data_IF_428311216538
#
_entry.id   IF_428311216538
#
_cell.length_a   1.000
_cell.length_b   1.000
_cell.length_c   1.000
_cell.angle_alpha   90.00
_cell.angle_beta   90.00
_cell.angle_gamma   90.00
#
_symmetry.space_group_name_H-M   'P 1'
#
loop_
_entity.id
_entity.type
_entity.pdbx_description
1 polymer ?
#
# COMPACT_ATOMS: atom_id res chain seq x y z
N UNK A 1 -8.15 -16.68 -13.65
CA UNK A 1 -7.40 -16.12 -14.33
C UNK A 1 -7.83 -15.54 -15.59
N UNK A 2 -8.35 -16.75 -16.52
CA UNK A 2 -8.53 -16.23 -17.90
C UNK A 2 -9.37 -15.05 -18.39
N UNK A 3 -10.79 -15.12 -17.58
CA UNK A 3 -11.34 -13.48 -17.41
C UNK A 3 -10.55 -12.11 -17.46
N UNK A 4 -9.55 -12.30 -16.58
CA UNK A 4 -8.67 -11.10 -16.08
C UNK A 4 -7.73 -11.16 -17.07
N UNK A 5 -6.98 -12.07 -18.01
CA UNK A 5 -6.22 -12.11 -18.88
C UNK A 5 -6.89 -11.65 -20.48
N UNK A 6 -7.96 -12.10 -20.52
CA UNK A 6 -9.05 -11.27 -22.05
C UNK A 6 -8.75 -9.60 -21.57
N UNK A 7 -9.49 -9.47 -20.13
CA UNK A 7 -9.67 -7.51 -20.16
C UNK A 7 -8.47 -7.13 -20.14
N UNK A 8 -6.90 -7.46 -19.76
CA UNK A 8 -5.72 -6.88 -19.93
C UNK A 8 -5.48 -7.16 -21.40
N UNK A 9 -5.49 -8.10 -21.96
CA UNK A 9 -4.95 -7.65 -23.57
C UNK A 9 -6.03 -7.07 -24.32
N UNK A 10 -7.03 -6.81 -23.74
CA UNK A 10 -8.17 -5.88 -24.37
C UNK A 10 -7.99 -4.29 -24.01
N UNK A 11 -7.46 -4.35 -22.64
CA UNK A 11 -6.60 -2.62 -22.31
C UNK A 11 -5.47 -2.93 -23.24
N UNK A 12 -4.30 -3.82 -23.13
CA UNK A 12 -3.11 -3.46 -23.70
C UNK A 12 -3.23 -3.05 -25.70
N UNK A 13 -4.37 -3.71 -26.07
CA UNK A 13 -4.46 -3.27 -27.52
C UNK A 13 -4.96 -2.14 -28.09
N UNK A 14 -5.78 -1.04 -26.62
CA UNK A 14 -6.16 0.36 -27.01
C UNK A 14 -5.00 1.06 -26.50
N UNK A 15 -4.05 0.73 -26.11
CA UNK A 15 -2.53 1.16 -25.86
C UNK A 15 -2.25 2.02 -24.64
N UNK A 16 -3.04 1.21 -23.39
CA UNK A 16 -2.43 1.60 -22.52
C UNK A 16 -0.88 0.94 -22.03
N UNK A 17 -0.83 1.69 -20.57
CA UNK A 17 0.68 1.34 -20.81
C UNK A 17 0.94 1.14 -19.56
N UNK A 18 0.20 1.87 -18.50
CA UNK A 18 -0.30 1.22 -17.31
C UNK A 18 -1.61 0.33 -16.86
N UNK A 19 -1.26 -1.03 -16.10
CA UNK A 19 -2.47 -1.27 -15.52
C UNK A 19 -2.27 -1.42 -14.01
N UNK A 20 -3.16 -1.05 -13.11
CA UNK A 20 -3.25 -0.81 -12.15
C UNK A 20 -3.92 -1.63 -11.59
N UNK A 21 -3.48 -3.42 -11.07
CA UNK A 21 -4.17 -4.19 -10.32
C UNK A 21 -5.22 -3.61 -8.99
N UNK A 22 -6.37 -3.61 -8.66
CA UNK A 22 -7.12 -3.22 -7.36
C UNK A 22 -8.28 -4.42 -7.49
N UNK A 23 -8.85 -4.02 -6.04
CA UNK A 23 -9.64 -5.12 -5.43
C UNK A 23 -10.16 -5.01 -4.35
N UNK A 24 -10.87 -5.33 -3.33
CA UNK A 24 -11.22 -5.30 -1.94
C UNK A 24 -10.38 -6.13 -1.46
N UNK A 25 -9.92 -7.05 -1.86
CA UNK A 25 -9.01 -8.08 -1.29
C UNK A 25 -8.17 -8.93 -2.05
N UNK A 26 -7.19 -8.07 -3.15
CA UNK A 26 -6.81 -8.79 -4.10
C UNK A 26 -5.95 -10.22 -4.20
N UNK A 27 -4.97 -9.73 -2.41
CA UNK A 27 -4.49 -11.12 -2.49
C UNK A 27 -4.90 -12.28 -2.49
N UNK A 28 -6.88 -12.64 -2.25
CA UNK A 28 -7.61 -13.59 -1.60
C UNK A 28 -8.19 -13.81 -3.72
N UNK A 29 -7.38 -13.75 -4.64
CA UNK A 29 -7.70 -13.58 -5.84
C UNK A 29 -7.56 -15.34 -6.02
N UNK A 30 -8.95 -15.22 -6.47
CA UNK A 30 -9.05 -17.29 -7.16
C UNK A 30 -9.10 -18.23 -6.53
N UNK A 31 -8.95 -18.38 -4.88
CA UNK A 31 -9.26 -18.84 -4.09
C UNK A 31 -10.53 -20.38 -3.90
N UNK A 32 -11.67 -19.65 -4.83
CA UNK A 32 -12.57 -20.19 -4.93
C UNK A 32 -12.90 -21.22 -6.53
N UNK A 33 -11.45 -21.20 -6.74
CA UNK A 33 -11.51 -21.54 -8.40
C UNK A 33 -10.19 -22.36 -8.63
N UNK A 34 -9.29 -22.60 -7.38
CA UNK A 34 -8.25 -23.20 -7.62
C UNK A 34 -6.91 -22.54 -8.13
N UNK A 35 -7.32 -21.11 -7.81
CA UNK A 35 -6.40 -19.78 -8.85
C UNK A 35 -6.06 -19.20 -7.59
N UNK A 36 -4.41 -18.26 -8.00
CA UNK A 36 -4.28 -17.28 -6.89
C UNK A 36 -3.29 -16.32 -7.66
N UNK A 37 -3.15 -15.23 -6.72
CA UNK A 37 -2.85 -14.42 -7.07
C UNK A 37 -1.44 -14.42 -8.02
N UNK A 38 -0.63 -14.83 -7.72
CA UNK A 38 0.75 -15.00 -7.90
C UNK A 38 0.71 -15.81 -9.26
N UNK A 39 -0.15 -16.66 -9.43
CA UNK A 39 -0.65 -17.22 -10.78
C UNK A 39 -0.44 -16.00 -11.69
N UNK A 40 -2.16 -15.47 -11.21
CA UNK A 40 -2.50 -14.32 -12.17
C UNK A 40 -1.47 -12.89 -12.61
N UNK A 41 -0.38 -12.79 -11.46
CA UNK A 41 0.75 -12.10 -12.13
C UNK A 41 1.61 -12.64 -13.08
N UNK A 42 1.59 -13.59 -12.29
CA UNK A 42 2.74 -13.74 -13.50
C UNK A 42 2.36 -14.27 -14.70
N UNK A 43 1.29 -14.42 -15.24
CA UNK A 43 0.32 -14.32 -16.74
C UNK A 43 0.53 -13.21 -16.96
N UNK A 44 0.16 -11.97 -16.54
CA UNK A 44 -0.21 -10.63 -16.81
C UNK A 44 1.39 -10.22 -17.29
N UNK A 45 2.15 -10.72 -16.48
CA UNK A 45 3.49 -10.24 -16.87
C UNK A 45 4.36 -10.90 -18.53
N UNK A 46 3.61 -11.84 -18.70
CA UNK A 46 3.90 -12.28 -20.30
C UNK A 46 3.18 -11.68 -21.32
N UNK A 47 2.40 -10.14 -20.77
CA UNK A 47 1.48 -9.52 -21.93
C UNK A 47 2.66 -8.09 -22.59
N UNK A 48 2.29 -8.43 -23.45
CA UNK A 48 4.03 -7.49 -24.36
C UNK A 48 3.47 -6.12 -24.40
N UNK A 49 2.52 -5.76 -24.60
CA UNK A 49 2.00 -4.41 -24.39
C UNK A 49 1.53 -3.59 -23.96
N UNK A 50 1.68 -3.84 -22.23
CA UNK A 50 1.57 -3.68 -21.00
C UNK A 50 3.07 -3.07 -20.44
N UNK A 51 3.52 -2.02 -19.97
CA UNK A 51 4.73 -1.62 -19.52
C UNK A 51 5.08 -1.62 -18.43
N UNK A 52 3.81 -1.16 -17.66
CA UNK A 52 3.79 -1.50 -16.20
C UNK A 52 2.53 -2.16 -15.75
N UNK A 53 2.93 -2.30 -14.50
CA UNK A 53 1.83 -2.81 -13.52
C UNK A 53 1.88 -3.01 -11.86
N UNK A 54 0.77 -2.28 -11.04
CA UNK A 54 0.84 -1.68 -10.16
C UNK A 54 -0.13 -2.59 -9.36
N UNK A 55 0.67 -3.26 -8.43
CA UNK A 55 -0.44 -3.84 -7.27
C UNK A 55 -1.36 -2.71 -6.33
N UNK A 56 -2.16 -2.98 -5.85
CA UNK A 56 -3.15 -1.35 -5.34
C UNK A 56 -2.40 -1.46 -4.02
N UNK A 57 -3.82 -2.06 -3.53
CA UNK A 57 -3.47 -2.65 -1.67
C UNK A 57 -3.73 -3.73 -1.58
N UNK A 58 -2.95 -4.59 -0.62
CA UNK A 58 -2.90 -5.90 -0.17
C UNK A 58 -1.91 -6.19 0.85
N UNK A 59 -3.40 -7.01 1.66
CA UNK A 59 -2.91 -7.01 3.30
C UNK A 59 -1.92 -8.26 3.41
N UNK A 60 -0.90 -7.50 4.40
CA UNK A 60 0.34 -8.45 4.60
C UNK A 60 -0.07 -9.83 4.79
N UNK A 61 -0.86 -10.57 5.25
CA UNK A 61 -1.00 -11.69 4.99
C UNK A 61 -0.96 -12.28 4.00
N UNK A 62 -1.53 -11.44 3.04
CA UNK A 62 -1.69 -11.83 1.55
C UNK A 62 -0.34 -12.29 0.87
N UNK A 63 0.19 -10.90 1.13
CA UNK A 63 1.38 -10.61 -0.02
C UNK A 63 2.27 -11.60 0.79
N UNK A 64 2.67 -12.28 0.23
CA UNK A 64 3.64 -13.83 0.38
C UNK A 64 4.87 -13.33 -0.04
N UNK A 65 5.50 -14.08 0.29
CA UNK A 65 7.49 -13.97 0.01
C UNK A 65 7.19 -14.07 -1.46
N UNK A 66 6.67 -15.19 -1.85
CA UNK A 66 6.64 -15.25 -3.28
C UNK A 66 6.24 -14.23 -4.22
N UNK A 67 5.70 -13.43 -3.79
CA UNK A 67 4.73 -12.55 -4.20
C UNK A 67 5.80 -11.37 -4.42
N UNK A 68 6.41 -11.38 -3.35
CA UNK A 68 7.49 -10.63 -3.23
C UNK A 68 8.85 -10.64 -4.25
N UNK A 69 9.15 -11.59 -4.02
CA UNK A 69 10.29 -12.37 -5.09
C UNK A 69 10.13 -12.04 -6.41
N UNK A 70 8.77 -12.41 -7.01
CA UNK A 70 8.62 -12.17 -8.26
C UNK A 70 8.25 -10.54 -8.77
N UNK A 71 7.79 -9.95 -7.78
CA UNK A 71 7.76 -8.30 -8.09
C UNK A 71 9.09 -7.90 -8.58
N UNK A 72 10.10 -8.00 -7.28
CA UNK A 72 11.18 -8.17 -7.12
C UNK A 72 12.39 -8.04 -8.33
N UNK A 73 11.67 -9.54 -9.49
CA UNK A 73 12.70 -10.22 -10.19
C UNK A 73 11.95 -9.82 -12.35
N UNK A 74 10.87 -8.65 -11.61
CA UNK A 74 9.86 -8.69 -12.70
C UNK A 74 10.73 -6.88 -13.47
N UNK A 75 10.68 -7.41 -14.61
CA UNK A 75 10.52 -5.43 -15.39
C UNK A 75 9.82 -5.16 -15.44
N UNK A 76 8.23 -5.38 -15.17
CA UNK A 76 7.06 -4.76 -15.50
C UNK A 76 5.90 -4.20 -14.29
N UNK A 77 6.60 -5.51 -12.87
CA UNK A 77 5.71 -4.94 -12.14
C UNK A 77 6.34 -3.91 -10.74
N UNK A 78 5.60 -2.52 -10.87
CA UNK A 78 6.79 -1.75 -10.60
C UNK A 78 6.79 -1.74 -8.80
N UNK A 79 8.43 -1.34 -8.33
CA UNK A 79 8.80 -1.51 -7.27
C UNK A 79 7.53 -0.60 -6.33
N UNK A 80 6.72 -0.54 -5.90
CA UNK A 80 6.10 0.01 -5.22
C UNK A 80 4.49 -1.35 -4.89
N UNK A 81 4.53 -0.83 -3.27
CA UNK A 81 3.35 -1.39 -2.42
C UNK A 81 2.66 -0.70 -1.85
N UNK A 82 1.82 -1.03 -1.34
CA UNK A 82 0.32 -0.18 -0.45
C UNK A 82 0.41 -1.49 0.71
N UNK A 83 0.42 -1.33 1.90
CA UNK A 83 0.12 -2.47 2.50
C UNK A 83 -0.43 -1.77 4.27
N UNK A 84 -1.41 -1.89 3.58
CA UNK A 84 -2.27 -1.18 5.25
C UNK A 84 -1.94 -1.81 6.59
N UNK A 85 -1.10 -1.19 7.17
CA UNK A 85 -0.75 -1.06 8.72
C UNK A 85 -2.23 -1.31 9.65
N UNK A 86 -3.14 -0.20 9.82
CA UNK A 86 -4.29 0.00 10.28
C UNK A 86 -3.40 0.72 11.73
N UNK A 87 -2.91 -0.38 12.74
CA UNK A 87 -2.34 -0.33 14.09
C UNK A 87 -1.07 -0.81 14.27
N UNK A 88 0.15 -0.12 14.96
CA UNK A 88 1.46 -0.81 15.25
C UNK A 88 0.96 -1.58 16.65
N UNK A 89 0.26 -1.56 17.19
CA UNK A 89 -0.60 -2.16 18.65
C UNK A 89 -1.16 -3.75 18.00
N UNK A 90 -0.47 -5.09 18.86
CA UNK A 90 -1.38 -6.21 18.14
C UNK A 90 -2.43 -6.26 18.96
N UNK A 91 -2.75 -5.64 19.91
CA UNK A 91 -3.94 -5.64 20.98
C UNK A 91 -4.99 -4.98 20.15
N UNK A 92 -4.61 -4.20 19.41
CA UNK A 92 -5.62 -3.17 18.35
C UNK A 92 -5.50 -3.68 17.96
N UNK A 93 -4.70 -4.45 16.63
CA UNK A 93 -4.66 -5.26 15.28
C UNK A 93 -5.76 -6.63 15.67
N UNK A 94 -5.42 -7.13 16.80
CA UNK A 94 -6.34 -8.03 17.41
C UNK A 94 -8.27 -7.47 17.47
N UNK A 95 -8.02 -6.80 18.50
CA UNK A 95 -9.54 -6.19 18.57
C UNK A 95 -10.42 -5.26 17.13
N UNK A 96 -9.46 -4.93 16.08
CA UNK A 96 -9.77 -5.03 14.78
C UNK A 96 -9.71 -6.53 13.85
N UNK A 97 -9.39 -7.29 14.83
CA UNK A 97 -9.88 -8.99 13.69
C UNK A 97 -8.89 -8.96 12.55
N UNK A 98 -7.60 -8.03 12.95
CA UNK A 98 -7.06 -8.49 11.64
C UNK A 98 -5.84 -9.77 11.78
N UNK A 99 -6.40 -10.23 10.01
CA UNK A 99 -4.90 -11.57 10.47
C UNK A 99 -3.53 -11.37 10.49
N UNK A 100 -3.12 -10.57 11.38
CA UNK A 100 -1.32 -10.45 10.97
C UNK A 100 -1.15 -9.06 12.32
N UNK A 101 -0.25 -9.71 12.60
CA UNK A 101 0.55 -8.51 13.63
C UNK A 101 1.71 -7.65 13.43
N UNK A 102 2.37 -6.86 13.85
CA UNK A 102 3.43 -6.41 13.65
C UNK A 102 4.42 -7.25 13.41
N UNK A 103 4.42 -8.43 14.11
CA UNK A 103 6.11 -8.73 13.48
C UNK A 103 5.69 -9.55 12.36
N UNK A 104 4.78 -9.83 11.47
CA UNK A 104 4.65 -10.40 10.12
C UNK A 104 4.84 -8.97 9.31
N UNK A 105 4.16 -8.06 9.58
CA UNK A 105 4.31 -6.87 9.23
C UNK A 105 5.62 -6.36 8.64
N UNK A 106 6.48 -6.19 10.00
CA UNK A 106 8.07 -5.91 10.00
C UNK A 106 8.82 -6.70 8.88
N UNK A 107 8.49 -8.32 8.68
CA UNK A 107 8.63 -9.39 8.09
C UNK A 107 8.64 -9.12 6.46
N UNK A 108 7.74 -8.60 5.82
CA UNK A 108 7.55 -8.18 4.81
C UNK A 108 7.54 -7.09 4.51
N UNK A 109 8.21 -5.18 5.22
CA UNK A 109 8.43 -4.53 4.87
C UNK A 109 10.16 -4.69 4.99
N UNK A 110 10.94 -5.44 5.69
CA UNK A 110 12.16 -6.03 5.14
C UNK A 110 12.56 -6.95 4.46
N UNK A 111 12.03 -7.63 3.99
CA UNK A 111 12.17 -8.12 3.14
C UNK A 111 12.19 -7.54 1.47
N UNK A 112 11.19 -6.84 1.29
CA UNK A 112 10.73 -5.95 0.59
C UNK A 112 11.85 -4.89 0.13
N UNK A 113 12.75 -4.29 1.28
CA UNK A 113 13.43 -3.74 1.37
C UNK A 113 14.45 -3.60 1.12
N UNK A 114 14.84 -5.45 1.41
CA UNK A 114 16.08 -6.03 1.18
C UNK A 114 16.55 -6.26 -0.62
N UNK A 115 15.17 -7.04 -0.94
CA UNK A 115 14.50 -7.29 -1.89
C UNK A 115 15.01 -5.53 -3.13
N UNK A 116 14.32 -4.54 -3.24
CA UNK A 116 13.47 -3.39 -3.87
C UNK A 116 14.42 -2.29 -2.52
N UNK A 117 15.49 -2.05 -2.92
CA UNK A 117 16.38 -1.04 -1.21
C UNK A 117 15.27 0.75 -2.12
N UNK A 118 14.56 0.60 -3.17
CA UNK A 118 14.34 2.14 -3.64
C UNK A 118 12.53 2.32 -3.47
N UNK A 119 12.14 0.69 -3.34
CA UNK A 119 10.17 0.22 -3.27
C UNK A 119 9.64 1.75 -2.10
N UNK A 120 8.73 1.84 -3.15
CA UNK A 120 7.94 2.89 -2.34
C UNK A 120 6.63 1.93 -1.75
N UNK A 121 6.65 2.13 -0.35
CA UNK A 121 6.00 1.89 0.81
C UNK A 121 4.56 2.34 0.78
N UNK A 122 3.76 2.13 0.46
CA UNK A 122 2.25 3.22 1.09
C UNK A 122 1.60 2.07 2.29
N UNK A 123 1.41 3.10 3.34
CA UNK A 123 0.38 2.74 4.75
C UNK A 123 -0.75 2.99 4.58
N UNK A 124 -1.88 2.22 5.14
CA UNK A 124 -2.78 2.79 5.79
C UNK A 124 -2.73 2.65 7.16
N UNK A 125 -3.13 4.03 7.87
CA UNK A 125 -3.20 3.38 9.53
C UNK A 125 -4.60 4.24 10.34
N UNK A 126 -5.82 4.03 10.90
CA UNK A 126 -6.54 4.14 11.34
C UNK A 126 -6.07 4.65 13.19
N UNK A 127 -6.77 5.82 13.14
CA UNK A 127 -6.62 6.64 14.54
C UNK A 127 -7.74 6.74 15.22
N UNK A 128 -7.73 6.70 16.05
CA UNK A 128 -9.13 6.81 17.54
C UNK A 128 -10.05 5.38 16.97
N UNK A 129 -9.64 4.22 17.14
CA UNK A 129 -10.56 3.26 17.24
C UNK A 129 -10.57 3.12 19.02
N UNK A 130 -12.30 2.32 18.75
CA UNK A 130 -11.92 2.18 19.60
C UNK A 130 -11.56 1.14 21.27
N UNK A 131 -10.93 1.90 22.16
CA UNK A 131 -9.65 1.16 22.86
C UNK A 131 -8.24 1.61 22.52
N UNK A 132 -8.72 2.38 21.43
CA UNK A 132 -7.14 2.62 21.30
C UNK A 132 -6.12 3.86 22.73
N UNK A 133 -5.59 3.33 23.48
CA UNK A 133 -4.68 4.47 24.27
C UNK A 133 -3.80 4.88 23.95
N UNK A 134 -3.41 6.48 24.70
CA UNK A 134 -1.89 6.71 24.19
C UNK A 134 -1.27 5.57 24.05
N UNK A 135 -1.21 5.10 25.17
CA UNK A 135 0.34 3.89 25.25
C UNK A 135 0.30 3.56 23.67
N UNK A 136 -0.83 2.50 22.89
CA UNK A 136 -1.20 1.57 22.04
C UNK A 136 -0.90 3.04 21.26
N UNK A 137 -1.38 3.86 20.96
CA UNK A 137 -0.63 5.22 19.61
C UNK A 137 0.55 5.46 19.53
N UNK A 138 1.49 5.89 20.78
CA UNK A 138 2.71 5.85 20.67
C UNK A 138 3.63 4.43 20.22
N UNK A 139 3.09 3.45 20.53
CA UNK A 139 3.56 1.94 19.85
C UNK A 139 3.09 2.20 18.26
N UNK A 140 1.80 2.70 17.58
CA UNK A 140 2.05 3.06 16.40
C UNK A 140 3.32 3.85 15.38
N UNK A 141 3.26 4.95 16.39
CA UNK A 141 4.13 6.34 16.04
C UNK A 141 5.75 5.58 15.89
N UNK A 142 6.01 4.50 16.73
CA UNK A 142 7.04 4.50 16.52
C UNK A 142 7.22 3.18 15.25
N UNK A 143 6.32 2.00 15.65
CA UNK A 143 6.46 1.50 14.63
C UNK A 143 6.23 1.43 13.11
N UNK A 144 5.93 2.74 12.92
CA UNK A 144 5.86 3.78 11.42
C UNK A 144 6.69 4.17 11.09
N UNK A 145 7.94 4.82 12.28
CA UNK A 145 9.09 5.14 12.33
C UNK A 145 10.27 4.23 12.13
N UNK A 146 10.29 3.06 12.77
CA UNK A 146 11.06 2.02 12.50
C UNK A 146 10.98 1.41 10.80
N UNK A 147 9.62 1.29 10.50
CA UNK A 147 9.13 1.02 9.20
C UNK A 147 9.50 1.93 7.66
N UNK A 148 9.52 3.14 8.24
CA UNK A 148 10.05 4.20 7.37
C UNK A 148 9.43 3.76 6.29
N UNK A 149 7.99 3.84 5.78
CA UNK A 149 7.06 4.09 4.90
C UNK A 149 7.58 5.36 3.87
N UNK A 150 7.32 5.56 2.56
CA UNK A 150 7.22 6.32 1.78
C UNK A 150 5.86 7.26 2.30
N UNK A 151 4.70 6.60 2.33
CA UNK A 151 3.92 7.73 2.65
C UNK A 151 2.63 7.22 3.44
N UNK A 152 1.92 8.10 4.27
CA UNK A 152 1.01 7.69 4.91
C UNK A 152 -0.81 7.70 4.50
N UNK A 153 -1.48 6.62 4.27
CA UNK A 153 -2.85 7.65 4.52
C UNK A 153 -3.48 7.21 5.93
N UNK A 154 -3.94 8.37 6.46
CA UNK A 154 -4.27 8.47 7.72
C UNK A 154 -6.07 8.85 7.74
N UNK A 155 -6.35 7.63 8.12
CA UNK A 155 -7.90 7.81 8.61
C UNK A 155 -7.91 8.02 9.98
N UNK A 156 -9.31 8.98 10.45
CA UNK A 156 -10.08 9.02 12.14
C UNK A 156 -11.10 8.58 11.74
N UNK A 157 -11.04 7.26 12.93
CA UNK A 157 -12.31 6.49 12.90
C UNK A 157 -13.35 7.06 13.04
N UNK A 158 -14.58 6.79 12.27
CA UNK A 158 -15.98 7.19 12.50
C UNK A 158 -17.09 6.19 12.71
N UNK A 159 -17.59 6.36 13.50
CA UNK A 159 -19.06 5.57 13.84
C UNK A 159 -19.80 5.04 12.64
N UNK A 160 -20.29 4.56 12.67
CA UNK A 160 -20.72 3.38 11.47
C UNK A 160 -21.80 2.53 12.13
N UNK A 161 -22.94 2.74 12.16
CA UNK A 161 -24.44 2.28 12.10
C UNK A 161 -23.84 0.56 11.96
N UNK A 162 -24.71 -0.04 12.86
CA UNK A 162 -24.26 -1.90 12.15
C UNK A 162 -23.07 -2.40 12.52
N UNK A 163 -22.32 -1.56 12.67
CA UNK A 163 -20.55 -2.51 13.08
C UNK A 163 -20.32 -2.94 14.59
N UNK A 164 -19.29 -3.88 14.87
CA UNK A 164 -19.40 -4.34 15.96
C UNK A 164 -17.99 -3.27 16.77
N UNK A 165 -17.48 -2.42 16.13
CA UNK A 165 -16.63 -1.30 16.54
C UNK A 165 -17.67 -0.05 17.54
N UNK A 166 -19.16 -0.03 16.84
CA UNK A 166 -19.48 0.88 17.60
C UNK A 166 -19.89 0.84 18.73
N UNK A 167 -20.00 -0.67 19.26
CA UNK A 167 -20.55 -0.92 20.11
C UNK A 167 -19.29 -1.34 21.14
N UNK A 168 -18.09 -1.44 21.14
CA UNK A 168 -16.76 -0.94 21.84
C UNK A 168 -17.00 0.07 22.65
N UNK A 169 -16.64 -0.52 23.91
CA UNK A 169 -16.09 0.03 25.14
C UNK A 169 -14.77 0.82 24.97
N UNK A 170 -14.19 2.22 25.40
CA UNK A 170 -13.35 2.71 25.24
C UNK A 170 -13.05 3.81 24.21
N UNK A 171 -14.41 4.11 23.66
CA UNK A 171 -14.36 5.57 22.64
C UNK A 171 -13.45 6.55 22.68
N UNK A 172 -12.64 7.29 21.38
CA UNK A 172 -11.52 7.84 21.87
C UNK A 172 -12.18 8.74 21.84
N UNK A 173 -12.52 10.53 22.52
CA UNK A 173 -12.58 11.79 22.21
C UNK A 173 -12.13 11.88 20.68
N UNK A 174 -13.35 12.94 19.89
CA UNK A 174 -13.23 13.44 19.02
C UNK A 174 -11.34 14.39 18.51
N UNK A 175 -11.54 15.22 19.82
CA UNK A 175 -10.25 15.75 19.86
C UNK A 175 -9.34 14.72 19.73
N UNK A 176 -9.10 14.60 20.66
CA UNK A 176 -7.95 13.27 20.68
C UNK A 176 -7.80 12.63 19.18
N UNK A 177 -8.40 12.14 18.71
CA UNK A 177 -8.95 12.09 17.14
C UNK A 177 -8.04 12.42 16.65
N UNK A 178 -8.39 13.85 16.40
CA UNK A 178 -7.95 14.94 15.24
C UNK A 178 -6.65 15.32 15.98
N UNK A 179 -5.93 15.19 17.05
CA UNK A 179 -4.67 15.82 17.34
C UNK A 179 -3.89 13.99 16.82
N UNK A 180 -4.26 13.02 17.46
CA UNK A 180 -3.36 11.61 16.40
C UNK A 180 -3.35 11.91 15.39
N UNK A 181 -4.96 12.30 14.34
CA UNK A 181 -4.66 12.39 13.21
C UNK A 181 -3.50 13.07 12.38
N UNK A 182 -3.26 14.88 13.29
CA UNK A 182 -2.52 15.97 12.96
C UNK A 182 -1.32 15.58 13.05
N UNK A 183 -0.33 14.29 13.94
CA UNK A 183 0.47 13.81 14.30
C UNK A 183 1.27 13.05 13.26
N UNK A 184 0.13 11.53 12.51
CA UNK A 184 0.90 10.94 12.08
C UNK A 184 0.44 11.70 10.69
N UNK A 185 0.12 12.82 9.99
CA UNK A 185 -0.08 13.24 8.90
C UNK A 185 1.48 14.27 8.67
N UNK A 186 1.67 14.98 10.12
CA UNK A 186 2.93 15.66 9.96
C UNK A 186 4.25 14.27 9.69
N UNK A 187 3.85 13.40 10.71
CA UNK A 187 4.92 12.45 10.08
C UNK A 187 5.03 11.61 8.94
N UNK A 188 3.51 11.59 8.25
CA UNK A 188 3.60 11.09 6.55
C UNK A 188 4.44 11.88 5.43
N UNK A 189 3.70 13.34 5.72
CA UNK A 189 5.06 14.57 5.14
C UNK A 189 6.35 14.56 5.41
N UNK A 190 6.83 14.28 6.62
CA UNK A 190 8.30 14.05 6.55
C UNK A 190 8.80 12.50 6.06
N UNK A 191 8.04 11.58 5.96
CA UNK A 191 8.70 10.39 5.30
C UNK A 191 8.60 10.63 3.70
N UNK A 192 7.46 11.26 3.51
CA UNK A 192 7.57 11.35 2.12
C UNK A 192 8.64 12.48 1.17
N UNK A 193 8.81 13.60 2.43
CA UNK A 193 9.91 14.14 1.67
C UNK A 193 11.24 13.63 1.93
N UNK A 194 11.68 12.76 3.30
CA UNK A 194 12.77 11.48 3.07
C UNK A 194 12.81 10.64 1.32
N UNK A 195 11.79 10.31 1.60
CA UNK A 195 11.49 9.70 0.30
C UNK A 195 11.97 10.12 -1.05
N UNK A 196 11.49 11.38 -1.19
CA UNK A 196 11.45 11.80 -2.34
C UNK A 196 13.20 12.72 -2.45
N UNK A 197 13.96 12.89 -1.24
CA UNK A 197 14.99 13.36 -1.19
C UNK A 197 16.22 12.23 -1.58
N UNK A 198 15.87 10.73 -0.94
CA UNK A 198 16.78 9.74 -1.59
C UNK A 198 16.65 9.33 -3.00
N UNK A 199 15.82 10.12 -3.68
CA UNK A 199 15.38 9.68 -5.08
C UNK A 199 15.52 10.57 -5.63
N UNK A 200 16.65 11.88 -5.30
CA UNK A 200 16.89 12.66 -6.02
C UNK A 200 17.92 12.41 -6.80
N UNK A 201 18.32 13.07 -8.05
CA UNK A 201 19.89 12.48 -8.68
C UNK A 201 20.01 10.84 -9.27
N UNK A 202 18.73 10.20 -9.08
CA UNK A 202 18.98 9.10 -10.11
C UNK A 202 18.20 9.26 -11.13
N UNK A 203 18.76 8.37 -12.00
CA UNK A 203 18.10 8.28 -13.25
C UNK A 203 17.11 7.23 -13.31
N UNK A 204 15.61 7.67 -14.07
CA UNK A 204 14.74 7.27 -14.10
C UNK A 204 13.59 6.95 -14.69
N UNK A 205 12.97 5.98 -15.41
CA UNK A 205 12.08 5.87 -16.34
C UNK A 205 10.43 6.48 -15.59
N UNK A 206 10.22 7.61 -16.63
CA UNK A 206 8.72 8.03 -16.23
C UNK A 206 8.06 8.12 -17.23
N UNK A 207 6.42 7.57 -16.41
CA UNK A 207 5.68 7.37 -17.61
C UNK A 207 4.50 8.86 -16.86
N UNK A 208 4.85 9.70 -18.43
CA UNK A 208 3.57 10.84 -18.14
C UNK A 208 2.38 10.41 -18.55
N UNK A 209 1.77 11.42 -17.52
CA UNK A 209 0.52 11.36 -18.12
C UNK A 209 -0.05 11.66 -19.13
N UNK A 210 -1.51 11.91 -19.79
CA UNK A 210 -1.78 12.61 -20.98
C UNK A 210 -2.84 14.24 -21.22
N UNK A 211 -2.42 14.44 -19.65
CA UNK A 211 -2.53 15.50 -19.24
C UNK A 211 -1.89 16.91 -19.16
N UNK A 212 -1.64 18.09 -19.99
CA UNK A 212 -1.30 19.18 -19.46
C UNK A 212 -2.08 20.28 -18.35
N UNK A 213 -1.10 20.89 -17.57
CA UNK A 213 -1.67 21.50 -16.86
C UNK A 213 -0.61 22.79 -16.82
N UNK A 214 -1.44 24.31 -16.76
CA UNK A 214 -0.07 25.36 -17.04
C UNK A 214 1.28 25.29 -17.99
N UNK A 215 1.10 24.46 -19.07
CA UNK A 215 2.17 23.96 -19.87
C UNK A 215 3.35 23.35 -19.19
N UNK A 216 2.84 22.51 -18.34
CA UNK A 216 3.66 21.33 -17.55
C UNK A 216 2.58 19.78 -17.45
N UNK A 217 4.00 18.66 -18.18
CA UNK A 217 3.16 17.79 -17.64
C UNK A 217 3.50 16.89 -16.79
N UNK A 218 2.76 16.18 -15.87
CA UNK A 218 2.99 15.23 -14.71
C UNK A 218 2.97 13.97 -15.23
N UNK A 219 4.05 13.19 -14.23
CA UNK A 219 4.56 11.75 -14.62
C UNK A 219 4.84 11.46 -13.36
N UNK A 220 5.21 9.68 -13.42
CA UNK A 220 5.14 9.54 -12.04
C UNK A 220 6.60 7.92 -12.42
N UNK A 221 7.59 7.82 -11.61
CA UNK A 221 8.72 7.26 -11.35
C UNK A 221 8.26 5.90 -11.74
N UNK A 222 9.34 4.62 -11.43
CA UNK A 222 8.87 3.71 -11.76
C UNK A 222 8.65 3.10 -10.17
N UNK A 223 9.43 3.97 -9.41
CA UNK A 223 9.19 3.97 -7.67
C UNK A 223 7.86 4.89 -7.39
N UNK A 224 7.75 5.50 -8.14
CA UNK A 224 6.26 6.45 -8.03
C UNK A 224 6.42 7.67 -7.16
N UNK A 225 7.42 8.23 -7.65
CA UNK A 225 8.70 9.42 -7.38
C UNK A 225 7.42 10.64 -8.41
N UNK A 226 6.45 11.36 -8.02
CA UNK A 226 5.70 12.22 -8.61
C UNK A 226 7.06 13.35 -9.56
N UNK A 227 6.57 13.58 -11.08
CA UNK A 227 7.87 14.49 -11.49
C UNK A 227 6.78 15.34 -12.30
N UNK A 228 6.99 16.58 -12.68
CA UNK A 228 6.73 17.77 -13.69
C UNK A 228 7.91 18.07 -14.17
#
# INVERSE_FOLDING_TARGET
>A
IEKTMIEAKAVAKIGAKEVVLTGVNIGDFGKEKNENFLGLIKELDSIVDIERYRISSIEPNLLTDSIIEFVAKSDKFVPHFHIPLQSGSDELLQSMRRRYGTALYRNRISKIKMLMPDCCIGMDVIVGYPGETDSAFLKTVEFIKEMEPAYLHVFTYSERNNTTAVRMAGSVPIIKRKERSKILRLLSAKLKRAFYEKNQQQHEVVLFEGSEENGMMFGFTSNYVKVK
#
